data_IF_860216604134
#
_entry.id   IF_860216604134
#
_cell.length_a   1.000
_cell.length_b   1.000
_cell.length_c   1.000
_cell.angle_alpha   90.00
_cell.angle_beta   90.00
_cell.angle_gamma   90.00
#
_symmetry.space_group_name_H-M   'P 1'
#
loop_
_entity.id
_entity.type
_entity.pdbx_description
1 polymer ?
#
# COMPACT_ATOMS: atom_id res chain seq x y z
N UNK A 1 -6.43 -11.07 25.11
CA UNK A 1 -5.64 -11.06 25.06
C UNK A 1 -4.68 -10.11 24.82
N UNK A 2 -3.83 -10.44 25.27
CA UNK A 2 -2.77 -9.17 25.30
C UNK A 2 -2.21 -8.87 24.06
N UNK A 3 -1.22 -7.97 23.73
CA UNK A 3 -0.95 -6.81 22.19
C UNK A 3 0.10 -7.89 21.64
N UNK A 4 0.80 -8.73 22.15
CA UNK A 4 1.62 -9.72 21.55
C UNK A 4 0.69 -10.91 21.33
N UNK A 5 0.25 -11.08 21.98
CA UNK A 5 -1.17 -12.42 21.50
C UNK A 5 -1.72 -11.87 20.16
N UNK A 6 -2.54 -10.49 20.39
CA UNK A 6 -2.77 -9.76 19.58
C UNK A 6 -2.34 -9.84 18.14
N UNK A 7 -0.95 -9.33 17.91
CA UNK A 7 0.33 -8.78 17.26
C UNK A 7 0.04 -10.99 16.14
N UNK A 8 0.39 -11.73 16.85
CA UNK A 8 0.40 -12.86 16.47
C UNK A 8 -0.88 -13.25 15.91
N UNK A 9 -1.73 -13.50 16.14
CA UNK A 9 -3.17 -13.70 16.10
C UNK A 9 -3.35 -13.31 14.69
N UNK A 10 -3.15 -11.88 14.37
CA UNK A 10 -3.66 -10.37 13.16
C UNK A 10 -2.52 -10.71 12.25
N UNK A 11 -1.21 -11.37 12.19
CA UNK A 11 -0.15 -10.76 11.88
C UNK A 11 0.32 -8.86 11.29
N UNK A 12 -0.62 -8.32 12.18
CA UNK A 12 0.04 -6.93 12.47
C UNK A 12 1.11 -6.32 13.50
N UNK A 13 1.97 -6.18 13.14
CA UNK A 13 2.92 -5.87 14.50
C UNK A 13 2.37 -5.32 15.89
N UNK A 14 2.70 -5.32 17.03
CA UNK A 14 2.16 -4.27 18.19
C UNK A 14 2.79 -2.87 18.28
N UNK A 15 3.67 -2.55 17.29
CA UNK A 15 3.96 -1.30 17.10
C UNK A 15 2.82 -0.84 16.03
N UNK A 16 2.35 -1.65 15.41
CA UNK A 16 1.51 -0.85 14.33
C UNK A 16 -0.19 -1.66 14.81
N UNK A 17 -0.20 -1.73 15.93
CA UNK A 17 -1.63 -2.40 16.20
C UNK A 17 -1.79 -0.61 17.34
N UNK A 18 -0.31 -0.61 18.46
CA UNK A 18 -0.81 0.60 18.92
C UNK A 18 -1.06 1.89 18.18
N UNK A 19 -0.17 1.89 16.55
CA UNK A 19 -0.28 3.27 15.98
C UNK A 19 -1.59 3.30 15.18
N UNK A 20 -2.00 1.86 15.09
CA UNK A 20 -3.81 2.31 14.23
C UNK A 20 -4.68 2.89 15.61
N UNK A 21 -4.75 2.44 16.73
CA UNK A 21 -5.40 3.05 17.74
C UNK A 21 -5.46 4.35 18.34
N UNK A 22 -3.74 4.77 17.98
CA UNK A 22 -3.61 6.15 18.13
C UNK A 22 -4.23 6.99 17.02
N UNK A 23 -4.30 6.79 15.72
CA UNK A 23 -4.71 7.50 14.78
C UNK A 23 -5.97 7.12 14.83
N UNK A 24 -6.89 6.43 15.69
CA UNK A 24 -7.77 6.36 15.54
C UNK A 24 -8.80 5.00 14.61
N UNK A 25 -7.91 4.59 13.59
CA UNK A 25 -8.65 3.25 13.04
C UNK A 25 -8.87 2.30 13.25
N UNK A 26 -8.49 1.92 14.50
CA UNK A 26 -9.25 0.37 15.34
C UNK A 26 -9.73 1.37 16.54
N UNK A 27 -10.84 0.75 17.53
CA UNK A 27 -11.10 1.57 18.70
C UNK A 27 -9.95 0.95 19.68
N UNK A 28 -9.99 1.71 20.53
CA UNK A 28 -8.82 1.78 21.70
C UNK A 28 -9.20 0.20 22.57
N UNK A 29 -8.31 -1.18 22.65
CA UNK A 29 -8.52 -1.97 23.59
C UNK A 29 -8.99 -1.41 24.68
N UNK A 30 -10.32 -2.80 25.24
CA UNK A 30 -10.29 -2.94 26.87
C UNK A 30 -8.67 -2.79 27.58
N UNK A 31 -9.13 -2.84 28.24
CA UNK A 31 -7.99 -2.90 29.84
C UNK A 31 -8.35 -3.98 30.86
N UNK A 32 -7.41 -4.43 31.27
CA UNK A 32 -7.95 -5.02 32.33
C UNK A 32 -7.80 -4.90 33.82
N UNK A 33 -8.10 -5.44 34.45
CA UNK A 33 -8.09 -4.68 36.02
C UNK A 33 -6.70 -4.34 36.33
N UNK A 34 -5.47 -4.85 36.04
CA UNK A 34 -4.45 -4.50 36.27
C UNK A 34 -3.56 -3.52 34.99
N UNK A 35 -4.37 -2.67 34.40
CA UNK A 35 -4.04 -1.68 33.18
C UNK A 35 -3.65 -2.36 31.82
N UNK A 36 -3.11 -3.51 31.68
CA UNK A 36 -3.05 -4.06 30.13
C UNK A 36 -3.95 -3.95 28.81
N UNK A 37 -3.77 -3.89 27.89
CA UNK A 37 -4.77 -4.03 27.10
C UNK A 37 -5.16 -5.60 26.51
N UNK A 38 -6.29 -5.45 26.78
CA UNK A 38 -6.89 -6.36 26.52
C UNK A 38 -8.22 -6.60 25.00
N UNK A 39 -7.42 -7.28 24.03
CA UNK A 39 -8.03 -7.63 22.75
C UNK A 39 -9.28 -8.66 22.57
N UNK A 40 -10.41 -8.65 22.16
CA UNK A 40 -10.67 -9.75 22.02
C UNK A 40 -10.64 -9.80 20.38
N UNK A 41 -12.01 -10.98 20.08
CA UNK A 41 -11.93 -12.18 18.80
C UNK A 41 -12.57 -10.75 18.16
N UNK A 42 -12.85 -10.34 17.98
CA UNK A 42 -13.31 -9.18 17.14
C UNK A 42 -12.30 -8.25 16.56
N UNK A 43 -11.62 -7.94 17.54
CA UNK A 43 -10.68 -7.17 17.64
C UNK A 43 -8.86 -7.81 16.50
N UNK A 44 -9.05 -8.71 16.62
CA UNK A 44 -8.34 -9.47 16.02
C UNK A 44 -9.12 -9.68 14.27
N UNK A 45 -10.32 -9.66 14.47
CA UNK A 45 -10.83 -10.14 13.15
C UNK A 45 -10.60 -8.77 12.35
N UNK A 46 -10.91 -7.08 13.13
CA UNK A 46 -10.39 -6.24 12.55
C UNK A 46 -9.08 -5.92 12.28
N UNK A 47 -8.27 -5.96 13.04
CA UNK A 47 -6.71 -5.90 12.59
C UNK A 47 -6.64 -6.94 11.20
N UNK A 48 -6.80 -8.09 10.81
CA UNK A 48 -6.81 -9.14 9.83
C UNK A 48 -7.28 -8.10 8.39
N UNK A 49 -8.18 -7.74 8.96
CA UNK A 49 -9.14 -6.79 7.81
C UNK A 49 -7.86 -5.85 7.13
N UNK A 50 -7.59 -4.70 8.44
CA UNK A 50 -7.12 -3.90 8.49
C UNK A 50 -5.63 -4.00 7.46
N UNK A 51 -4.84 -5.43 8.19
CA UNK A 51 -3.77 -5.99 7.09
C UNK A 51 -4.02 -6.34 5.88
N UNK A 52 -5.26 -7.23 5.30
CA UNK A 52 -5.57 -7.52 3.87
C UNK A 52 -5.55 -6.71 3.11
N UNK A 53 -6.41 -5.45 3.13
CA UNK A 53 -6.40 -4.29 2.84
C UNK A 53 -4.93 -3.57 2.34
N UNK A 54 -4.54 -3.07 3.47
CA UNK A 54 -3.05 -2.50 3.73
C UNK A 54 -2.18 -3.48 2.36
N UNK A 55 -2.21 -5.14 2.22
CA UNK A 55 -1.77 -5.67 1.87
C UNK A 55 -2.04 -5.50 0.42
N UNK A 56 -3.08 -5.08 -0.02
CA UNK A 56 -3.63 -4.59 -1.57
C UNK A 56 -3.51 -2.83 -1.93
N UNK A 57 -2.57 -2.48 -1.32
CA UNK A 57 -1.87 -1.43 -1.02
C UNK A 57 -2.96 -0.19 -0.93
N UNK A 58 -4.11 -0.13 -0.12
CA UNK A 58 -4.91 0.83 0.53
C UNK A 58 -4.43 1.74 1.10
N UNK A 59 -4.31 3.07 0.82
CA UNK A 59 -4.08 4.08 1.94
C UNK A 59 -4.87 3.86 3.00
N UNK A 60 -4.50 4.29 4.37
CA UNK A 60 -4.64 3.87 5.65
C UNK A 60 -6.70 4.98 5.92
N UNK A 61 -6.53 5.68 5.16
CA UNK A 61 -7.56 6.83 4.72
C UNK A 61 -9.04 5.96 4.27
N UNK A 62 -8.47 4.97 3.13
CA UNK A 62 -9.53 4.08 2.71
C UNK A 62 -9.85 3.13 3.84
N UNK A 63 -8.74 2.36 4.33
CA UNK A 63 -9.05 1.53 5.12
C UNK A 63 -9.96 1.85 6.08
N UNK A 64 -10.29 2.48 6.94
CA UNK A 64 -10.91 3.53 7.93
C UNK A 64 -12.20 3.71 7.21
N UNK A 65 -12.09 4.22 5.68
CA UNK A 65 -13.90 4.08 4.83
C UNK A 65 -14.15 2.23 5.22
N UNK A 66 -13.69 1.72 4.59
CA UNK A 66 -14.29 0.34 4.35
C UNK A 66 -14.29 -0.32 5.73
N UNK A 67 -13.56 -0.17 6.54
CA UNK A 67 -14.09 -0.42 7.84
C UNK A 67 -14.94 0.21 8.60
N UNK A 68 -15.53 1.06 8.46
CA UNK A 68 -16.99 2.09 8.68
C UNK A 68 -17.83 0.87 7.84
N UNK A 69 -17.78 0.53 6.53
CA UNK A 69 -18.85 0.40 5.51
C UNK A 69 -19.37 -1.66 6.34
N UNK A 70 -17.92 -2.24 7.00
CA UNK A 70 -17.86 -3.21 7.33
C UNK A 70 -18.46 -3.70 8.23
N UNK A 71 -18.90 -2.56 9.41
CA UNK A 71 -19.61 -2.59 10.54
C UNK A 71 -20.87 -2.10 10.57
N UNK A 72 -21.32 -1.68 9.23
CA UNK A 72 -22.59 -1.26 8.82
C UNK A 72 -23.64 -2.63 8.18
N UNK A 73 -24.90 -3.14 9.03
CA UNK A 73 -25.16 -4.28 8.55
C UNK A 73 -26.15 -3.61 6.98
N UNK A 74 -26.92 -1.99 7.60
CA UNK A 74 -27.48 -1.43 6.11
C UNK A 74 -26.35 -1.13 5.12
N UNK A 75 -25.51 -1.87 4.73
CA UNK A 75 -24.47 -1.70 3.86
C UNK A 75 -25.07 -1.69 2.41
N UNK A 76 -24.70 -0.67 1.39
CA UNK A 76 -25.46 -0.86 0.11
C UNK A 76 -23.62 -1.41 -0.72
N UNK A 77 -23.24 -2.85 -0.69
CA UNK A 77 -22.56 -3.26 -1.60
C UNK A 77 -21.59 -2.58 -2.68
N UNK A 78 -22.99 -1.52 -3.20
CA UNK A 78 -22.30 -0.20 -4.36
C UNK A 78 -21.10 0.54 -3.80
N UNK A 79 -20.93 1.03 -2.49
CA UNK A 79 -20.10 1.50 -2.27
C UNK A 79 -18.71 1.03 -2.13
N UNK A 80 -19.04 0.04 -1.20
CA UNK A 80 -17.94 -1.34 -1.32
C UNK A 80 -17.32 -0.97 -2.89
N UNK A 81 -17.98 -1.90 -3.99
CA UNK A 81 -17.40 -1.69 -4.85
C UNK A 81 -16.79 -0.62 -5.55
N UNK A 82 -17.45 0.72 -5.43
CA UNK A 82 -17.05 1.71 -5.96
C UNK A 82 -15.24 1.83 -5.32
N UNK A 83 -15.26 1.77 -3.73
CA UNK A 83 -13.46 1.88 -3.20
C UNK A 83 -12.96 1.02 -4.32
N UNK A 84 -13.55 -0.04 -4.32
CA UNK A 84 -12.24 -1.01 -4.81
C UNK A 84 -12.03 -0.91 -6.62
N UNK A 85 -13.22 -0.12 -6.71
CA UNK A 85 -12.95 -0.15 -8.67
C UNK A 85 -11.90 0.83 -8.39
N UNK A 86 -12.07 1.76 -8.24
CA UNK A 86 -11.38 3.32 -8.25
C UNK A 86 -9.76 3.14 -7.97
N UNK A 87 -9.57 2.35 -7.06
CA UNK A 87 -8.38 1.64 -6.28
C UNK A 87 -7.66 1.27 -7.27
N UNK A 88 -8.23 -0.18 -8.14
CA UNK A 88 -8.09 -0.83 -9.15
C UNK A 88 -7.65 0.36 -10.13
N UNK A 89 -8.26 1.16 -10.72
CA UNK A 89 -8.11 2.00 -11.40
C UNK A 89 -6.91 2.94 -11.37
N UNK A 90 -6.51 3.11 -10.21
CA UNK A 90 -5.16 3.77 -9.53
C UNK A 90 -4.08 2.82 -10.03
N UNK A 91 -4.31 1.33 -9.43
CA UNK A 91 -3.48 0.31 -9.43
C UNK A 91 -2.83 0.88 -10.90
N UNK A 92 -3.97 0.18 -11.87
CA UNK A 92 -3.64 -0.01 -13.48
C UNK A 92 -3.38 1.37 -14.32
N UNK A 93 -3.24 2.25 -13.74
CA UNK A 93 -2.42 3.83 -13.72
C UNK A 93 -1.08 3.86 -13.35
N UNK A 94 -0.84 3.28 -12.10
CA UNK A 94 0.57 3.15 -11.76
C UNK A 94 1.69 1.56 -12.56
N UNK A 95 0.50 0.53 -12.44
CA UNK A 95 1.23 0.10 -13.89
C UNK A 95 1.71 0.19 -14.78
N UNK A 96 1.18 0.85 -15.56
CA UNK A 96 1.52 1.53 -17.09
C UNK A 96 2.69 2.55 -16.73
N UNK A 97 2.52 3.48 -16.24
CA UNK A 97 4.12 4.34 -15.48
C UNK A 97 5.20 3.94 -15.59
N UNK A 98 4.89 2.38 -14.67
CA UNK A 98 6.02 1.99 -13.81
C UNK A 98 6.57 1.09 -15.25
N UNK A 99 6.00 0.15 -16.33
CA UNK A 99 6.04 -0.54 -17.32
C UNK A 99 6.87 0.88 -18.73
N UNK A 100 6.41 1.88 -18.69
CA UNK A 100 6.83 3.05 -19.86
C UNK A 100 8.03 3.16 -19.24
N UNK A 101 8.48 3.79 -17.94
CA UNK A 101 9.53 3.57 -17.34
C UNK A 101 10.83 2.80 -17.69
N UNK A 102 10.19 1.42 -17.07
CA UNK A 102 10.90 0.26 -17.60
C UNK A 102 11.49 0.03 -18.70
N UNK A 103 10.55 0.14 -19.62
CA UNK A 103 10.75 0.57 -21.43
C UNK A 103 11.64 1.56 -21.49
N UNK A 104 11.75 2.51 -21.03
CA UNK A 104 12.39 3.63 -21.72
C UNK A 104 13.91 3.18 -20.95
N UNK A 105 14.03 2.75 -19.40
CA UNK A 105 15.30 2.67 -18.94
C UNK A 105 15.87 1.24 -20.18
N UNK A 106 15.40 -0.06 -20.27
CA UNK A 106 15.40 -0.94 -20.98
C UNK A 106 15.97 -0.60 -22.73
N UNK A 107 16.03 0.43 -22.96
CA UNK A 107 16.01 0.95 -24.28
C UNK A 107 17.16 1.38 -24.17
N UNK A 108 17.31 2.13 -23.31
CA UNK A 108 19.01 2.96 -22.81
C UNK A 108 19.80 1.67 -22.49
N UNK A 109 19.64 0.84 -21.83
CA UNK A 109 20.43 -0.45 -21.36
C UNK A 109 20.73 -1.18 -22.50
N UNK A 110 19.68 -1.39 -23.61
CA UNK A 110 20.51 -2.41 -24.39
C UNK A 110 21.09 -1.34 -25.44
N UNK A 111 21.22 0.22 -25.45
CA UNK A 111 22.52 0.77 -26.24
C UNK A 111 23.82 0.47 -25.60
N UNK A 112 23.49 0.17 -24.41
CA UNK A 112 24.76 0.22 -23.59
C UNK A 112 25.67 -1.26 -23.88
N UNK A 113 27.08 -0.58 -23.90
CA UNK A 113 28.03 -1.92 -23.85
C UNK A 113 28.47 -2.73 -22.81
N UNK A 114 27.79 -1.81 -21.82
CA UNK A 114 28.77 -2.10 -20.52
C UNK A 114 29.82 -2.86 -20.03
N UNK A 115 30.67 -2.21 -20.76
CA UNK A 115 32.48 -2.43 -21.00
C UNK A 115 33.20 -1.25 -20.09
N UNK A 116 34.62 -1.17 -19.96
CA UNK A 116 35.27 -0.40 -19.51
C UNK A 116 35.57 0.96 -20.06
N UNK A 117 34.58 1.20 -20.71
CA UNK A 117 35.15 2.46 -22.15
C UNK A 117 33.81 3.44 -21.12
N UNK A 118 34.47 5.22 -21.51
CA UNK A 118 33.32 6.16 -20.32
C UNK A 118 32.16 6.54 -21.33
N UNK A 119 31.79 5.88 -22.65
CA UNK A 119 30.72 6.34 -23.31
C UNK A 119 29.86 5.57 -22.66
N UNK A 120 28.60 5.86 -22.16
CA UNK A 120 27.57 5.29 -21.63
C UNK A 120 26.24 6.13 -22.26
N UNK A 121 25.52 5.50 -23.22
CA UNK A 121 24.38 5.58 -23.56
C UNK A 121 23.36 5.84 -22.79
N UNK A 122 23.29 5.24 -21.65
CA UNK A 122 22.14 5.71 -20.30
C UNK A 122 22.76 7.18 -19.97
N UNK A 123 24.08 7.66 -19.17
CA UNK A 123 24.30 8.77 -18.95
C UNK A 123 23.60 9.89 -20.10
N UNK A 124 23.84 9.89 -21.38
CA UNK A 124 23.57 9.96 -22.15
C UNK A 124 22.44 10.65 -22.75
N UNK A 125 21.48 9.80 -22.41
CA UNK A 125 19.87 9.38 -22.60
C UNK A 125 19.55 9.83 -21.52
N UNK A 126 20.05 10.02 -20.00
CA UNK A 126 19.18 9.83 -19.00
C UNK A 126 19.21 11.77 -19.20
N UNK A 127 20.37 12.77 -19.19
CA UNK A 127 21.71 13.88 -19.68
C UNK A 127 19.72 15.04 -20.60
N UNK A 128 19.75 13.80 -21.42
CA UNK A 128 17.98 14.09 -22.75
C UNK A 128 16.99 14.12 -22.42
N UNK A 129 17.00 13.35 -21.12
CA UNK A 129 15.01 12.73 -21.16
C UNK A 129 14.62 14.44 -20.26
N UNK A 130 15.35 15.46 -19.74
CA UNK A 130 15.42 16.78 -19.92
C UNK A 130 14.32 17.58 -20.76
N UNK A 131 14.69 16.88 -21.80
CA UNK A 131 14.56 17.98 -22.74
C UNK A 131 13.46 16.88 -24.30
N UNK A 132 12.61 17.54 -24.23
CA UNK A 132 11.44 16.58 -25.43
C UNK A 132 12.10 16.08 -26.89
N UNK A 133 11.64 15.17 -27.21
CA UNK A 133 11.71 14.74 -28.39
C UNK A 133 13.03 15.03 -29.28
N UNK A 134 13.70 14.51 -29.26
CA UNK A 134 15.01 13.92 -31.10
C UNK A 134 14.51 12.68 -31.51
N UNK A 135 13.47 12.77 -32.70
CA UNK A 135 13.42 11.52 -33.76
C UNK A 135 14.67 11.48 -34.62
N UNK A 136 15.27 10.74 -34.69
CA UNK A 136 16.17 10.27 -35.84
C UNK A 136 16.16 10.16 -37.60
N UNK A 137 16.75 10.66 -38.02
CA UNK A 137 16.80 10.79 -39.28
C UNK A 137 16.86 9.36 -39.98
#
# INVERSE_FOLDING_TARGET
MNIGQAAQASGVSAKMIRYYEQIGLIPPAARTAAGYRDYAAADIQRLRFVRRARDLGFPVAEIGRLLGLWRDDARHSAHVKRIACDHIAALERKIRDLQDMAAELKALAACCHGDERPECPILAGLEQAGGGSVQPA
#
